data_IF_858109781538
#
_entry.id   IF_858109781538
#
_cell.length_a   1.000
_cell.length_b   1.000
_cell.length_c   1.000
_cell.angle_alpha   90.00
_cell.angle_beta   90.00
_cell.angle_gamma   90.00
#
_symmetry.space_group_name_H-M   'P 1'
#
loop_
_entity.id
_entity.type
_entity.pdbx_description
1 polymer ?
#
# COMPACT_ATOMS: atom_id res chain seq x y z
N UNK A 1 -7.32 -11.87 -11.45
CA UNK A 1 -7.08 -10.72 -10.53
C UNK A 1 -5.82 -10.12 -10.38
N UNK A 2 -5.72 -9.08 -10.96
CA UNK A 2 -4.20 -8.62 -11.42
C UNK A 2 -3.84 -7.53 -10.51
N UNK A 3 -2.39 -7.58 -9.73
CA UNK A 3 -1.90 -6.32 -9.15
C UNK A 3 -2.13 -5.16 -10.45
N UNK A 4 -2.21 -3.97 -10.28
CA UNK A 4 -2.31 -2.85 -10.88
C UNK A 4 -1.83 -1.44 -10.02
N UNK A 5 -0.47 -1.10 -10.76
CA UNK A 5 -0.14 0.16 -10.49
C UNK A 5 -0.87 1.82 -11.09
N UNK A 6 -1.55 2.39 -10.27
CA UNK A 6 -2.14 3.61 -10.95
C UNK A 6 -1.34 4.70 -10.87
N UNK A 7 -1.06 4.97 -12.37
CA UNK A 7 -0.29 6.13 -12.70
C UNK A 7 -1.30 7.13 -13.71
N UNK A 8 -2.15 7.22 -14.12
CA UNK A 8 -2.64 7.51 -15.36
C UNK A 8 -3.96 8.91 -14.34
N UNK A 9 -4.52 10.19 -14.38
CA UNK A 9 -5.13 10.65 -13.94
C UNK A 9 -6.52 10.48 -13.63
N UNK A 10 -6.96 9.46 -14.75
CA UNK A 10 -8.16 8.93 -14.59
C UNK A 10 -8.56 7.79 -13.38
N UNK A 11 -7.51 7.20 -13.30
CA UNK A 11 -7.49 5.71 -12.37
C UNK A 11 -7.62 6.84 -11.04
N UNK A 12 -6.74 7.61 -10.98
CA UNK A 12 -6.01 8.00 -9.43
C UNK A 12 -7.35 8.87 -9.05
N UNK A 13 -8.13 9.42 -9.63
CA UNK A 13 -9.57 9.94 -9.30
C UNK A 13 -10.63 8.81 -9.10
N UNK A 14 -11.06 7.66 -9.45
CA UNK A 14 -11.57 6.82 -9.55
C UNK A 14 -10.92 5.96 -8.05
N UNK A 15 -9.70 5.98 -7.28
CA UNK A 15 -9.14 5.76 -6.33
C UNK A 15 -9.54 6.59 -5.04
N UNK A 16 -9.08 8.07 -5.33
CA UNK A 16 -9.86 8.72 -4.35
C UNK A 16 -10.85 8.89 -3.87
N UNK A 17 -11.85 8.47 -4.81
CA UNK A 17 -13.47 8.36 -5.05
C UNK A 17 -13.58 6.96 -3.43
N UNK A 18 -12.83 5.95 -4.38
CA UNK A 18 -13.02 4.71 -3.51
C UNK A 18 -12.73 5.35 -1.72
N UNK A 19 -11.08 5.37 -1.77
CA UNK A 19 -10.73 5.52 -0.41
C UNK A 19 -11.79 6.87 0.39
N UNK A 20 -11.97 8.00 0.13
CA UNK A 20 -13.33 8.91 0.36
C UNK A 20 -13.93 8.17 0.79
N UNK A 21 -14.88 6.49 0.43
CA UNK A 21 -16.42 6.25 0.64
C UNK A 21 -15.70 4.90 0.97
N UNK A 22 -14.72 4.23 1.37
CA UNK A 22 -14.25 3.23 1.91
C UNK A 22 -14.62 3.59 3.65
N UNK A 23 -15.28 2.23 4.43
CA UNK A 23 -15.01 2.27 5.87
C UNK A 23 -13.92 2.62 6.93
N UNK A 24 -12.88 1.95 6.18
CA UNK A 24 -11.74 2.16 6.85
C UNK A 24 -11.06 2.95 5.62
N UNK A 25 -11.19 4.26 5.01
CA UNK A 25 -10.24 4.78 4.46
C UNK A 25 -10.14 6.08 5.37
N UNK A 26 -8.41 6.07 5.13
CA UNK A 26 -8.08 7.30 6.05
C UNK A 26 -7.11 8.05 5.07
N UNK A 27 -6.52 9.32 5.53
CA UNK A 27 -5.70 10.25 4.74
C UNK A 27 -4.68 9.54 4.81
N UNK A 28 -4.00 8.88 5.25
CA UNK A 28 -2.39 7.88 5.29
C UNK A 28 -2.62 7.05 3.56
N UNK A 29 -3.75 6.79 3.36
CA UNK A 29 -4.55 6.31 2.06
C UNK A 29 -5.11 7.10 0.78
N UNK A 30 -4.68 8.39 1.20
CA UNK A 30 -5.73 9.68 0.11
C UNK A 30 -4.10 9.86 -0.93
N UNK A 31 -5.10 10.60 -1.63
CA UNK A 31 -4.33 11.10 -2.17
C UNK A 31 -3.48 12.50 -2.39
N UNK A 32 -4.13 12.93 -1.01
CA UNK A 32 -3.58 14.67 -0.29
C UNK A 32 -1.99 13.51 0.36
N UNK A 33 -2.00 12.62 1.18
CA UNK A 33 -0.76 12.03 1.62
C UNK A 33 0.37 11.94 0.85
N UNK A 34 -0.09 11.24 -0.33
CA UNK A 34 0.69 10.76 -1.80
C UNK A 34 1.03 12.47 -1.78
N UNK A 35 0.34 13.42 -2.37
CA UNK A 35 1.05 14.66 -2.55
C UNK A 35 2.14 15.18 -1.69
N UNK A 36 1.58 15.20 -0.06
CA UNK A 36 2.38 15.66 0.79
C UNK A 36 3.75 14.69 0.70
N UNK A 37 3.74 13.65 1.06
CA UNK A 37 5.15 12.40 0.86
C UNK A 37 5.85 12.47 -0.68
N UNK A 38 5.22 13.15 -1.57
CA UNK A 38 6.08 13.57 -2.90
C UNK A 38 6.52 14.48 -2.66
N UNK A 39 6.01 15.68 -1.77
CA UNK A 39 6.57 17.20 -1.57
C UNK A 39 7.68 17.19 -0.63
N UNK A 40 8.19 15.96 0.35
CA UNK A 40 9.13 15.62 0.76
C UNK A 40 10.10 15.20 0.00
N UNK A 41 10.16 14.49 -0.91
CA UNK A 41 11.13 13.49 -1.82
C UNK A 41 10.75 12.60 -2.01
N UNK A 42 10.08 12.10 -1.04
CA UNK A 42 9.48 10.16 -1.35
C UNK A 42 9.06 9.85 -2.81
N UNK A 43 9.34 8.91 -2.88
CA UNK A 43 8.42 8.17 -4.24
C UNK A 43 6.99 7.61 -3.53
N UNK A 44 6.10 7.65 -4.21
CA UNK A 44 4.70 7.32 -3.88
C UNK A 44 4.35 6.47 -5.03
N UNK A 45 3.47 5.22 -4.62
CA UNK A 45 3.15 4.50 -5.79
C UNK A 45 1.75 3.56 -5.28
N UNK A 46 0.82 3.58 -6.05
CA UNK A 46 -0.78 3.12 -5.88
C UNK A 46 -0.75 1.71 -6.43
N UNK A 47 -1.21 0.76 -5.54
CA UNK A 47 -1.35 -0.24 -6.06
C UNK A 47 -2.92 -0.52 -5.85
N UNK A 48 -3.53 -1.27 -7.21
CA UNK A 48 -4.90 -1.70 -6.82
C UNK A 48 -4.90 -3.12 -7.03
N UNK A 49 -5.89 -3.88 -6.53
CA UNK A 49 -6.72 -4.85 -7.69
C UNK A 49 -8.28 -4.94 -7.75
N UNK A 50 -8.67 -5.43 -8.85
CA UNK A 50 -10.01 -5.67 -9.29
C UNK A 50 -10.52 -3.99 -10.36
N UNK A 51 -11.24 -4.08 -10.81
CA UNK A 51 -12.28 -3.24 -11.25
C UNK A 51 -13.59 -3.60 -11.08
N UNK A 52 -14.15 -3.11 -10.47
CA UNK A 52 -14.74 -2.12 -9.36
C UNK A 52 -13.59 -2.38 -8.53
N UNK A 53 -12.59 -1.29 -7.75
CA UNK A 53 -11.52 -1.71 -6.49
C UNK A 53 -11.70 -2.43 -5.83
N UNK A 54 -11.17 -3.84 -5.28
CA UNK A 54 -11.78 -4.34 -4.13
C UNK A 54 -10.98 -4.59 -3.08
N UNK A 55 -9.33 -4.25 -3.58
CA UNK A 55 -7.89 -3.92 -2.60
C UNK A 55 -7.10 -2.84 -3.33
N UNK A 56 -6.70 -1.83 -2.02
CA UNK A 56 -5.92 -0.94 -2.66
C UNK A 56 -4.39 -0.86 -1.36
N UNK A 57 -3.51 -0.41 -2.15
CA UNK A 57 -2.00 -0.29 -0.96
C UNK A 57 -1.64 1.07 -1.56
N UNK A 58 -1.46 2.88 -0.50
CA UNK A 58 -0.70 3.50 -1.00
C UNK A 58 0.76 3.17 -0.13
N UNK A 59 1.56 2.95 -1.19
CA UNK A 59 2.72 2.49 -1.02
C UNK A 59 3.95 4.13 -0.48
N UNK A 60 4.82 4.14 0.53
CA UNK A 60 5.55 4.96 0.66
C UNK A 60 6.84 4.41 0.51
N UNK A 61 7.74 4.91 -0.98
CA UNK A 61 9.09 4.36 -0.87
C UNK A 61 10.30 5.36 -0.24
N UNK A 62 10.87 4.76 0.40
CA UNK A 62 12.18 5.51 0.77
C UNK A 62 12.97 4.57 0.34
N UNK A 63 14.08 5.90 0.01
CA UNK A 63 15.15 5.15 -1.47
C UNK A 63 16.46 5.70 -0.28
N UNK A 64 17.10 4.32 0.03
CA UNK A 64 18.17 4.42 0.67
C UNK A 64 19.58 4.31 -0.14
N UNK A 65 20.81 4.26 0.51
CA UNK A 65 21.92 4.05 -0.22
C UNK A 65 22.43 2.54 -1.19
N UNK A 66 23.01 2.43 -1.57
CA UNK A 66 23.19 1.09 -3.25
C UNK A 66 21.73 1.16 -3.74
N UNK A 67 21.02 1.98 -4.11
CA UNK A 67 20.19 1.51 -4.68
C UNK A 67 18.99 0.98 -3.94
N UNK A 68 19.18 0.65 -2.25
CA UNK A 68 18.02 0.17 -1.95
C UNK A 68 16.73 0.82 -1.61
N UNK A 69 15.90 -0.14 -1.09
CA UNK A 69 14.98 0.95 -0.33
C UNK A 69 14.16 0.35 0.87
N UNK A 70 13.32 0.98 1.60
CA UNK A 70 12.44 0.82 2.53
C UNK A 70 10.62 0.90 1.78
N UNK A 71 9.54 -0.02 1.88
CA UNK A 71 8.29 0.22 1.38
C UNK A 71 7.74 0.59 2.48
N UNK A 72 6.75 1.47 2.88
CA UNK A 72 5.81 1.46 3.91
C UNK A 72 4.35 1.83 3.33
N UNK A 73 3.30 0.91 3.75
CA UNK A 73 1.83 0.99 3.81
C UNK A 73 0.99 1.53 4.89
N UNK A 74 1.13 2.99 5.23
CA UNK A 74 0.69 3.56 6.19
C UNK A 74 -0.45 3.43 6.32
N UNK A 75 -0.92 2.89 7.46
CA UNK A 75 -2.81 2.54 7.73
C UNK A 75 -3.44 1.77 6.59
N UNK A 76 -2.64 0.94 5.63
CA UNK A 76 -3.12 -0.24 4.69
C UNK A 76 -2.27 -1.49 4.64
N UNK A 77 -2.33 -2.47 3.86
CA UNK A 77 -3.21 -2.16 2.49
C UNK A 77 -5.39 -1.69 3.08
N UNK A 78 -6.11 -1.49 2.33
CA UNK A 78 -7.49 -1.50 2.75
C UNK A 78 -7.96 -2.83 1.75
N UNK A 79 -8.92 -3.34 2.32
CA UNK A 79 -10.08 -3.89 1.11
C UNK A 79 -11.28 -3.98 1.78
N UNK A 80 -12.06 -4.26 0.66
CA UNK A 80 -13.51 -4.58 0.82
C UNK A 80 -14.13 -6.36 1.29
N UNK A 81 -14.28 -6.69 2.64
CA UNK A 81 -14.61 -8.06 2.94
C UNK A 81 -15.70 -8.71 1.80
N UNK A 82 -15.08 -9.66 0.70
CA UNK A 82 -16.13 -9.83 -0.19
C UNK A 82 -15.97 -11.68 0.32
N UNK A 83 -15.24 -12.34 0.77
CA UNK A 83 -14.85 -13.57 1.49
C UNK A 83 -14.40 -14.04 -0.22
N UNK A 84 -13.81 -13.51 -1.11
CA UNK A 84 -13.08 -14.10 -2.17
C UNK A 84 -11.75 -13.51 -2.72
N UNK A 85 -11.41 -12.29 -2.31
CA UNK A 85 -10.41 -11.81 -2.13
C UNK A 85 -9.34 -12.30 -1.05
N UNK A 86 -7.99 -12.75 -1.28
CA UNK A 86 -7.51 -13.10 -0.36
C UNK A 86 -6.15 -12.17 -0.08
N UNK A 87 -6.22 -10.88 0.63
CA UNK A 87 -5.00 -9.70 1.56
C UNK A 87 -3.73 -10.43 0.80
N UNK A 88 -3.24 -11.76 1.16
CA UNK A 88 -2.27 -12.04 1.22
C UNK A 88 -1.28 -12.52 -0.22
N UNK A 89 -2.57 -12.93 -0.99
CA UNK A 89 -2.35 -12.84 -2.31
C UNK A 89 -1.51 -11.35 -2.77
N UNK A 90 -2.36 -10.22 -2.47
CA UNK A 90 -1.95 -8.83 -2.90
C UNK A 90 -0.67 -8.72 -2.77
N UNK A 91 -0.35 -9.02 -0.90
CA UNK A 91 0.64 -8.57 -0.40
C UNK A 91 1.49 -9.34 -0.79
N UNK A 92 1.53 -10.59 -1.47
CA UNK A 92 2.23 -11.26 -2.05
C UNK A 92 3.01 -11.00 -3.30
N UNK A 93 1.93 -10.39 -4.09
CA UNK A 93 2.48 -9.55 -5.29
C UNK A 93 3.14 -8.31 -5.05
N UNK A 94 2.83 -7.27 -4.11
CA UNK A 94 3.89 -6.62 -3.80
C UNK A 94 4.89 -6.95 -3.82
N UNK A 95 5.06 -7.66 -2.71
CA UNK A 95 6.64 -8.12 -2.14
C UNK A 95 7.15 -8.67 -3.89
N UNK A 96 6.73 -9.35 -4.31
CA UNK A 96 7.60 -9.65 -5.42
C UNK A 96 7.76 -8.95 -6.41
N UNK A 97 7.22 -7.56 -6.81
CA UNK A 97 7.64 -6.13 -6.91
C UNK A 97 8.59 -5.53 -6.36
N UNK A 98 8.65 -5.88 -5.01
CA UNK A 98 9.45 -4.65 -3.97
C UNK A 98 10.92 -5.28 -4.48
N UNK A 99 10.50 -6.50 -3.76
CA UNK A 99 12.13 -7.50 -3.89
C UNK A 99 12.29 -7.71 -5.30
N UNK A 100 12.54 -7.24 -6.23
CA UNK A 100 12.58 -6.96 -7.85
C UNK A 100 13.55 -6.02 -7.75
N UNK A 101 12.66 -4.81 -7.10
CA UNK A 101 13.41 -3.64 -6.97
C UNK A 101 13.98 -3.33 -5.80
N UNK A 102 15.19 -4.10 -5.32
CA UNK A 102 15.93 -4.21 -4.30
C UNK A 102 15.32 -3.23 -3.16
N UNK A 103 14.40 -3.82 -2.99
CA UNK A 103 13.79 -3.26 -1.42
C UNK A 103 13.88 -4.50 -0.26
N UNK A 104 14.53 -3.33 0.96
CA UNK A 104 14.94 -4.23 1.84
C UNK A 104 14.32 -5.00 2.95
N UNK A 105 12.95 -4.22 2.91
CA UNK A 105 11.58 -4.82 3.91
C UNK A 105 10.98 -3.27 3.72
N UNK A 106 9.44 -4.63 3.61
CA UNK A 106 8.16 -3.98 3.68
C UNK A 106 7.64 -3.61 5.19
N UNK A 107 6.81 -2.58 5.87
CA UNK A 107 6.44 -2.17 6.78
C UNK A 107 4.67 -2.02 6.46
N UNK A 108 3.94 -2.37 7.61
CA UNK A 108 2.62 -2.26 7.35
C UNK A 108 2.21 -1.66 8.69
N UNK A 109 0.78 -1.11 8.65
CA UNK A 109 0.43 -1.16 10.22
C UNK A 109 -1.56 -0.50 9.45
N UNK A 110 -1.85 -1.26 9.20
CA UNK A 110 -3.41 -1.72 8.59
C UNK A 110 -4.21 -1.42 9.79
N UNK A 111 -5.09 -0.33 9.49
CA UNK A 111 -6.60 0.00 10.32
C UNK A 111 -7.17 -1.12 11.21
N UNK A 112 -7.60 -1.92 9.51
CA UNK A 112 -7.92 -3.50 10.36
C UNK A 112 -7.18 -4.87 10.56
N UNK A 113 -6.73 -5.10 11.49
CA UNK A 113 -5.35 -6.45 11.43
C UNK A 113 -5.86 -7.44 10.17
N UNK A 114 -5.01 -7.38 9.51
CA UNK A 114 -4.85 -8.75 8.55
C UNK A 114 -3.63 -9.51 9.45
N UNK A 115 -4.08 -10.92 8.96
CA UNK A 115 -3.66 -12.00 9.54
C UNK A 115 -1.96 -11.78 7.91
N UNK A 116 -0.61 -11.68 9.02
CA UNK A 116 0.43 -11.95 7.75
C UNK A 116 1.00 -13.10 8.02
N UNK A 117 0.85 -14.19 7.03
CA UNK A 117 1.43 -15.50 7.60
C UNK A 117 2.06 -15.70 6.56
N UNK A 118 3.23 -16.21 6.87
CA UNK A 118 4.91 -17.44 6.35
C UNK A 118 4.76 -16.61 4.51
N UNK A 119 5.19 -15.03 5.04
CA UNK A 119 5.90 -14.62 3.77
C UNK A 119 7.43 -14.99 3.40
N UNK A 120 8.25 -15.25 2.62
CA UNK A 120 9.42 -15.88 2.51
C UNK A 120 10.19 -14.05 2.03
N UNK A 121 9.36 -13.09 2.16
CA UNK A 121 10.21 -11.85 1.96
C UNK A 121 9.83 -11.12 3.70
N UNK A 122 10.73 -10.19 3.82
CA UNK A 122 10.50 -9.72 5.73
C UNK A 122 9.72 -8.62 5.40
N UNK A 123 8.24 -9.20 5.70
CA UNK A 123 7.28 -8.23 6.24
C UNK A 123 6.79 -7.58 7.63
N UNK A 124 6.73 -6.62 7.97
CA UNK A 124 6.63 -6.62 8.90
C UNK A 124 5.85 -5.64 9.71
N UNK A 125 4.85 -5.67 11.09
CA UNK A 125 4.11 -4.87 11.42
C UNK A 125 4.65 -3.72 11.89
N UNK A 126 4.48 -2.37 11.67
CA UNK A 126 5.25 -1.15 11.76
C UNK A 126 4.66 -0.66 12.98
N UNK A 127 5.53 -0.08 13.87
CA UNK A 127 6.08 0.38 15.39
C UNK A 127 6.36 1.76 15.08
N UNK A 128 5.64 2.44 13.87
CA UNK A 128 6.52 3.56 13.86
C UNK A 128 5.33 4.81 14.91
N UNK A 129 5.81 5.59 15.71
CA UNK A 129 4.80 6.60 16.83
C UNK A 129 4.48 7.74 15.41
N UNK A 130 4.93 7.85 14.39
CA UNK A 130 3.88 9.05 13.08
C UNK A 130 2.58 8.63 12.73
N UNK A 131 2.20 7.48 13.26
CA UNK A 131 0.39 7.26 12.96
C UNK A 131 -0.26 7.25 14.25
N UNK A 132 -0.71 8.09 14.84
CA UNK A 132 -1.92 7.72 15.70
C UNK A 132 -2.63 6.55 16.16
N UNK A 133 -2.50 6.05 17.43
CA UNK A 133 -3.64 4.57 17.19
C UNK A 133 -4.85 4.54 17.43
#
# INVERSE_FOLDING_TARGET
MSLQMLHSPGHLEKYDRWVKSHPNGTLWQSLEWKTYQEALGREVRIYTEGDPVIASALVVIDRTIFSMSTWDMPRGPLEIENGKFKMENFLGQIAEVAKSEKCMSIFLSPVQQTAVFNFPFSIFHSTRAEQPR
#
